data_IF_692558387695
#
_entry.id   IF_692558387695
#
_cell.length_a   1.000
_cell.length_b   1.000
_cell.length_c   1.000
_cell.angle_alpha   90.00
_cell.angle_beta   90.00
_cell.angle_gamma   90.00
#
_symmetry.space_group_name_H-M   'P 1'
#
loop_
_entity.id
_entity.type
_entity.pdbx_description
1 polymer ?
#
# COMPACT_ATOMS: atom_id res chain seq x y z
N UNK A 1 20.84 12.30 -2.66
CA UNK A 1 19.68 11.73 -2.17
C UNK A 1 20.38 10.42 -1.24
N UNK A 2 21.20 9.81 -2.07
CA UNK A 2 21.78 8.53 -1.69
C UNK A 2 22.29 8.67 -0.26
N UNK A 3 23.45 9.76 -0.08
CA UNK A 3 24.18 10.24 1.45
C UNK A 3 23.31 10.41 2.36
N UNK A 4 22.13 11.03 2.05
CA UNK A 4 21.17 11.56 2.57
C UNK A 4 19.98 10.32 3.47
N UNK A 5 19.74 9.15 2.36
CA UNK A 5 19.26 8.22 2.95
C UNK A 5 20.07 7.18 3.92
N UNK A 6 21.24 7.10 3.42
CA UNK A 6 22.19 6.88 4.62
C UNK A 6 22.53 7.25 5.63
N UNK A 7 22.34 9.01 5.88
CA UNK A 7 22.90 9.36 6.67
C UNK A 7 21.69 9.27 7.80
N UNK A 8 20.38 9.22 7.63
CA UNK A 8 19.20 8.70 8.16
C UNK A 8 19.03 7.46 8.18
N UNK A 9 19.45 6.72 7.37
CA UNK A 9 19.12 4.77 7.95
C UNK A 9 20.15 4.70 9.35
N UNK A 10 21.47 5.13 9.50
CA UNK A 10 22.16 5.15 10.28
C UNK A 10 21.62 6.02 11.77
N UNK A 11 20.94 7.04 11.56
CA UNK A 11 20.44 7.91 12.92
C UNK A 11 19.19 7.41 13.31
N UNK A 12 19.19 6.05 12.48
CA UNK A 12 17.49 5.27 13.15
C UNK A 12 16.42 5.62 12.81
N UNK A 13 16.27 7.33 12.09
CA UNK A 13 15.13 8.10 11.65
C UNK A 13 14.67 8.27 10.03
N UNK A 14 14.15 8.77 9.48
CA UNK A 14 13.53 9.47 8.67
C UNK A 14 13.71 8.53 7.12
N UNK A 15 12.84 6.92 7.53
CA UNK A 15 12.75 6.63 6.13
C UNK A 15 11.63 6.71 5.62
N UNK A 16 11.48 7.04 4.24
CA UNK A 16 10.49 7.53 3.37
C UNK A 16 9.92 6.47 2.95
N UNK A 17 8.87 6.51 1.99
CA UNK A 17 8.12 5.97 1.73
C UNK A 17 8.95 4.56 -0.04
N UNK A 18 9.29 5.53 -0.14
CA UNK A 18 10.53 5.06 -1.62
C UNK A 18 11.47 4.07 -0.87
N UNK A 19 11.92 4.54 0.21
CA UNK A 19 13.04 4.15 0.95
C UNK A 19 12.55 2.83 1.70
N UNK A 20 11.67 3.01 2.27
CA UNK A 20 10.86 1.61 2.59
C UNK A 20 10.48 0.57 1.33
N UNK A 21 9.88 0.49 0.44
CA UNK A 21 9.73 -0.05 -0.75
C UNK A 21 11.17 -0.53 -0.95
N UNK A 22 12.56 0.29 -1.35
CA UNK A 22 13.63 -0.74 -1.65
C UNK A 22 14.48 -1.33 -0.39
N UNK A 23 14.48 -1.12 0.82
CA UNK A 23 14.33 -1.44 1.83
C UNK A 23 13.44 -3.05 1.95
N UNK A 24 11.98 -3.16 1.54
CA UNK A 24 11.10 -4.32 1.29
C UNK A 24 12.16 -5.39 0.24
N UNK A 25 12.17 -4.87 -0.72
CA UNK A 25 12.43 -5.30 -1.93
C UNK A 25 14.32 -6.07 -1.58
N UNK A 26 15.08 -5.70 -1.22
CA UNK A 26 16.61 -5.92 -0.79
C UNK A 26 16.13 -7.04 0.16
N UNK A 27 15.36 -6.43 1.32
CA UNK A 27 15.79 -7.55 2.26
C UNK A 27 15.27 -9.10 1.75
N UNK A 28 13.90 -8.95 0.94
CA UNK A 28 13.01 -10.23 0.38
C UNK A 28 14.43 -10.77 -0.43
N UNK A 29 14.96 -9.78 -1.28
CA UNK A 29 16.34 -10.78 -2.25
C UNK A 29 17.50 -11.02 -1.40
N UNK A 30 17.62 -10.40 -0.18
CA UNK A 30 19.29 -11.11 0.55
C UNK A 30 18.48 -12.51 1.15
N UNK A 31 17.34 -12.60 0.93
CA UNK A 31 16.58 -13.83 1.42
C UNK A 31 16.33 -15.05 0.43
N UNK A 32 16.22 -14.70 -0.79
CA UNK A 32 16.44 -15.58 -2.01
C UNK A 32 15.40 -15.49 -2.66
N UNK A 33 14.48 -14.62 -2.33
CA UNK A 33 12.86 -14.16 -2.77
C UNK A 33 13.20 -13.18 -4.17
N UNK A 34 12.70 -13.67 -5.23
CA UNK A 34 13.17 -12.70 -7.00
C UNK A 34 11.83 -11.42 -6.92
N UNK A 35 12.25 -10.88 -7.40
CA UNK A 35 11.55 -9.69 -7.31
C UNK A 35 10.89 -9.53 -8.96
N UNK A 36 9.83 -9.38 -9.83
CA UNK A 36 9.62 -8.36 -10.75
C UNK A 36 8.70 -7.10 -10.37
N UNK A 37 9.04 -6.21 -10.96
CA UNK A 37 8.17 -5.24 -10.91
C UNK A 37 7.94 -4.35 -12.42
N UNK A 38 6.74 -4.20 -13.08
CA UNK A 38 6.49 -3.47 -13.95
C UNK A 38 5.45 -2.78 -14.20
N UNK A 39 5.53 -1.43 -15.32
CA UNK A 39 4.44 -0.62 -14.85
C UNK A 39 5.72 0.57 -16.13
N UNK A 40 4.22 1.51 -16.39
CA UNK A 40 5.09 2.95 -16.95
C UNK A 40 5.98 3.84 -16.07
N UNK A 41 6.80 4.16 -16.08
CA UNK A 41 7.96 4.61 -15.51
C UNK A 41 8.11 3.85 -14.47
N UNK A 42 8.28 2.39 -14.60
CA UNK A 42 8.68 1.57 -12.82
C UNK A 42 9.77 1.81 -12.33
N UNK A 43 10.89 2.23 -13.28
CA UNK A 43 12.19 2.15 -13.15
C UNK A 43 12.64 3.32 -11.97
N UNK A 44 12.18 4.07 -12.84
CA UNK A 44 12.37 5.66 -11.99
C UNK A 44 10.77 5.64 -10.78
N UNK A 45 10.02 5.09 -10.97
CA UNK A 45 8.46 5.31 -10.64
C UNK A 45 7.79 6.66 -11.19
N UNK A 46 6.61 6.96 -11.48
CA UNK A 46 5.85 8.07 -12.03
C UNK A 46 6.58 9.45 -11.22
N UNK A 47 6.24 8.79 -9.86
CA UNK A 47 6.20 10.49 -9.28
C UNK A 47 7.80 10.54 -8.49
N UNK A 48 9.12 9.85 -9.64
CA UNK A 48 10.35 10.04 -8.91
C UNK A 48 10.57 9.63 -7.68
N UNK A 49 10.10 8.49 -7.26
CA UNK A 49 10.12 7.71 -5.84
C UNK A 49 11.44 6.90 -5.60
N UNK A 50 11.78 6.03 -6.56
CA UNK A 50 11.83 4.67 -6.50
C UNK A 50 13.44 4.95 -6.99
N UNK A 51 13.78 5.09 -8.41
CA UNK A 51 15.38 5.07 -8.74
C UNK A 51 15.94 3.89 -8.81
N UNK A 52 15.33 2.51 -9.24
CA UNK A 52 15.96 1.56 -8.93
C UNK A 52 17.08 1.12 -9.76
N UNK A 53 16.80 2.09 -10.82
CA UNK A 53 18.00 2.11 -12.44
C UNK A 53 18.51 3.49 -12.41
N UNK A 54 19.90 3.41 -12.28
CA UNK A 54 20.80 4.49 -12.74
C UNK A 54 21.51 4.49 -14.18
N UNK A 55 21.29 5.46 -14.30
CA UNK A 55 22.18 5.57 -15.67
C UNK A 55 23.67 6.61 -15.53
N UNK A 56 24.94 6.12 -16.37
CA UNK A 56 25.92 6.91 -16.08
C UNK A 56 25.82 7.95 -17.11
N UNK A 57 26.19 9.06 -16.57
CA UNK A 57 26.04 10.39 -17.03
C UNK A 57 26.65 10.71 -18.59
N UNK A 58 27.82 10.14 -18.52
CA UNK A 58 29.14 9.81 -19.94
C UNK A 58 28.69 8.81 -21.48
N UNK A 59 28.49 7.55 -20.50
CA UNK A 59 28.31 6.15 -21.50
C UNK A 59 26.92 5.65 -21.59
N UNK A 60 26.14 6.43 -20.56
CA UNK A 60 24.68 5.49 -19.92
C UNK A 60 24.60 4.17 -19.69
N UNK A 61 25.76 3.85 -19.21
CA UNK A 61 25.61 2.11 -18.75
C UNK A 61 24.57 2.01 -17.77
N UNK A 62 24.25 0.89 -17.46
CA UNK A 62 22.63 1.07 -16.32
C UNK A 62 23.41 0.41 -15.46
N UNK A 63 23.51 0.90 -14.48
CA UNK A 63 23.26 0.03 -12.69
C UNK A 63 22.21 -0.38 -12.38
N UNK A 64 21.85 -1.57 -11.45
CA UNK A 64 20.64 -1.43 -10.88
C UNK A 64 21.23 -1.86 -9.48
N UNK A 65 21.26 -1.08 -8.32
CA UNK A 65 21.28 -1.11 -6.85
C UNK A 65 21.37 -2.22 -6.43
N UNK A 66 19.94 -2.81 -6.17
CA UNK A 66 19.70 -3.91 -5.54
C UNK A 66 20.10 -5.40 -6.67
N UNK A 67 20.25 -5.29 -7.33
CA UNK A 67 21.75 -6.52 -8.17
C UNK A 67 22.56 -6.82 -7.90
N UNK A 68 23.52 -5.77 -6.86
CA UNK A 68 24.57 -5.54 -6.29
C UNK A 68 24.89 -5.74 -4.90
N UNK A 69 24.00 -6.04 -4.42
CA UNK A 69 24.37 -6.16 -2.92
C UNK A 69 24.46 -7.23 -2.03
N UNK A 70 24.31 -8.42 -2.56
CA UNK A 70 25.51 -10.21 -2.49
C UNK A 70 25.91 -10.69 -3.93
N UNK A 71 26.61 -11.24 -4.12
CA UNK A 71 26.75 -12.52 -4.95
C UNK A 71 25.19 -13.39 -4.95
N UNK A 72 24.91 -14.12 -4.06
CA UNK A 72 23.90 -14.97 -3.25
C UNK A 72 22.49 -14.36 -3.17
N UNK A 73 21.80 -13.53 -3.90
CA UNK A 73 20.19 -13.05 -3.59
C UNK A 73 19.54 -13.38 -4.90
N UNK A 74 18.18 -13.10 -4.51
CA UNK A 74 17.54 -13.09 -5.68
C UNK A 74 17.27 -12.14 -6.50
N UNK A 75 16.94 -11.97 -8.01
CA UNK A 75 17.14 -11.31 -8.82
C UNK A 75 15.86 -10.41 -8.98
N UNK A 76 16.55 -9.31 -9.44
CA UNK A 76 15.20 -8.13 -9.49
C UNK A 76 15.23 -7.92 -10.80
N UNK A 77 14.02 -7.57 -11.31
CA UNK A 77 13.53 -7.58 -12.95
C UNK A 77 12.84 -6.49 -12.74
N UNK A 78 13.00 -5.35 -12.67
CA UNK A 78 12.40 -3.83 -13.25
C UNK A 78 12.34 -3.64 -14.81
N UNK A 79 10.98 -3.52 -14.72
CA UNK A 79 10.83 -2.88 -16.51
C UNK A 79 9.90 -1.39 -16.57
N UNK A 80 10.36 -0.90 -17.59
CA UNK A 80 9.21 0.17 -18.14
C UNK A 80 7.94 -0.30 -18.48
N UNK A 81 7.02 -0.41 -18.97
CA UNK A 81 5.85 -1.30 -19.53
C UNK A 81 5.14 -0.60 -20.59
N UNK A 82 5.24 -1.01 -21.66
CA UNK A 82 4.00 -0.61 -22.87
C UNK A 82 3.14 0.01 -22.43
N UNK A 83 2.31 1.09 -23.11
CA UNK A 83 1.42 1.80 -22.61
C UNK A 83 -0.24 0.64 -23.22
N UNK A 84 -0.43 -0.23 -22.47
CA UNK A 84 -1.86 -0.70 -21.90
C UNK A 84 -1.56 -1.86 -20.52
N UNK A 85 -2.52 -0.97 -20.16
CA UNK A 85 -2.81 -1.40 -18.58
C UNK A 85 -3.67 -3.18 -19.04
N UNK A 86 -4.60 -3.19 -19.40
CA UNK A 86 -4.95 -4.78 -19.92
C UNK A 86 -3.79 -5.30 -20.54
N UNK A 87 -2.96 -5.56 -21.35
CA UNK A 87 -2.25 -6.60 -21.66
C UNK A 87 -0.75 -6.69 -20.41
N UNK A 88 -0.62 -5.83 -20.00
CA UNK A 88 0.48 -5.53 -18.84
C UNK A 88 0.04 -6.56 -17.85
N UNK A 89 -0.82 -6.15 -17.52
CA UNK A 89 -1.37 -7.07 -16.08
C UNK A 89 -2.08 -8.08 -16.40
N UNK A 90 -2.37 -8.89 -17.70
CA UNK A 90 -2.45 -9.92 -18.26
C UNK A 90 -1.10 -10.71 -18.16
N UNK A 91 -0.09 -10.26 -18.61
CA UNK A 91 0.88 -10.83 -18.66
C UNK A 91 1.71 -10.81 -17.28
N UNK A 92 1.60 -10.16 -16.64
CA UNK A 92 2.05 -10.38 -14.81
C UNK A 92 1.58 -11.11 -14.06
N UNK A 93 -0.01 -10.99 -14.09
CA UNK A 93 -0.84 -11.77 -13.66
C UNK A 93 -0.41 -13.73 -14.14
N UNK A 94 -0.11 -13.57 -15.44
CA UNK A 94 0.26 -15.35 -16.22
C UNK A 94 1.42 -15.12 -15.30
N UNK A 95 2.33 -14.51 -15.48
CA UNK A 95 4.01 -14.86 -14.74
C UNK A 95 3.94 -15.25 -13.49
N UNK A 96 2.73 -14.43 -12.91
CA UNK A 96 2.93 -14.80 -11.18
C UNK A 96 2.27 -16.31 -10.95
N UNK A 97 1.31 -17.00 -11.32
CA UNK A 97 0.92 -18.23 -11.82
C UNK A 97 2.11 -18.96 -12.05
N UNK A 98 2.32 -19.40 -13.15
CA UNK A 98 4.21 -19.72 -13.72
C UNK A 98 5.06 -19.67 -12.59
N UNK A 99 5.68 -18.78 -11.86
CA UNK A 99 6.57 -18.62 -11.37
C UNK A 99 6.03 -17.93 -9.71
N UNK A 100 5.47 -18.88 -9.03
CA UNK A 100 4.87 -18.59 -7.72
C UNK A 100 5.90 -18.08 -6.50
N UNK A 101 7.30 -18.44 -6.79
CA UNK A 101 8.04 -18.16 -5.90
C UNK A 101 8.86 -16.60 -5.79
N UNK A 102 8.36 -15.90 -7.25
CA UNK A 102 8.73 -14.85 -7.48
C UNK A 102 7.56 -13.36 -6.80
N UNK A 103 7.83 -12.66 -5.73
CA UNK A 103 7.25 -11.58 -5.90
C UNK A 103 6.90 -10.68 -6.94
N UNK A 104 5.49 -11.16 -8.13
CA UNK A 104 5.02 -10.06 -8.64
C UNK A 104 4.67 -8.66 -8.61
N UNK A 105 4.77 -7.82 -9.53
CA UNK A 105 4.44 -6.67 -8.77
C UNK A 105 4.20 -5.96 -10.30
N UNK A 106 2.44 -5.10 -10.41
CA UNK A 106 2.20 -4.31 -11.08
C UNK A 106 2.26 -3.20 -10.84
N UNK A 107 2.97 -1.84 -11.52
CA UNK A 107 2.46 -0.66 -10.58
C UNK A 107 1.66 0.36 -11.66
N UNK A 108 0.49 0.54 -11.97
CA UNK A 108 -0.59 1.76 -12.44
C UNK A 108 0.16 2.97 -12.87
N UNK A 109 0.48 3.49 -13.60
CA UNK A 109 0.90 5.04 -14.08
C UNK A 109 0.20 6.01 -13.07
N UNK A 110 -1.06 6.08 -13.00
CA UNK A 110 -2.26 6.32 -12.20
C UNK A 110 -3.16 5.07 -11.58
N UNK A 111 -3.52 5.00 -10.76
CA UNK A 111 -4.66 3.65 -10.50
C UNK A 111 -6.11 4.10 -11.17
N UNK A 112 -6.24 4.85 -11.56
CA UNK A 112 -7.32 5.59 -12.28
C UNK A 112 -7.39 4.65 -13.76
N UNK A 113 -6.45 4.61 -14.00
CA UNK A 113 -5.98 3.71 -16.02
C UNK A 113 -6.46 2.29 -14.94
N UNK A 114 -6.40 1.71 -14.25
CA UNK A 114 -6.84 0.44 -13.33
C UNK A 114 -7.95 -0.19 -14.28
N UNK A 115 -8.89 0.86 -14.84
CA UNK A 115 -9.70 0.57 -16.00
C UNK A 115 -9.72 0.07 -16.88
N UNK A 116 -8.82 0.12 -17.71
CA UNK A 116 -8.47 -0.17 -18.92
C UNK A 116 -7.92 -1.87 -18.78
N UNK A 117 -8.02 -2.35 -17.35
CA UNK A 117 -7.24 -3.68 -17.34
C UNK A 117 -8.59 -4.15 -16.28
N UNK A 118 -10.27 -4.41 -16.80
CA UNK A 118 -11.02 -4.06 -15.21
C UNK A 118 -11.50 -5.92 -15.65
N UNK A 119 -11.25 -6.28 -17.51
CA UNK A 119 -11.76 -7.70 -17.54
C UNK A 119 -10.43 -8.64 -17.05
N UNK A 120 -9.69 -7.88 -17.17
CA UNK A 120 -8.48 -9.50 -16.21
C UNK A 120 -8.60 -9.29 -14.98
N UNK A 121 -9.24 -8.02 -14.04
CA UNK A 121 -9.44 -7.93 -12.46
C UNK A 121 -10.36 -8.71 -12.62
N UNK A 122 -11.43 -8.59 -12.97
CA UNK A 122 -12.70 -9.43 -12.74
C UNK A 122 -12.76 -10.88 -12.96
N UNK A 123 -12.32 -11.07 -14.00
CA UNK A 123 -12.36 -12.43 -15.02
C UNK A 123 -11.61 -13.38 -14.61
N UNK A 124 -10.33 -12.88 -14.01
CA UNK A 124 -8.57 -13.83 -13.75
C UNK A 124 -8.41 -13.00 -12.03
N UNK A 125 -7.94 -12.35 -11.63
CA UNK A 125 -7.52 -12.06 -10.35
C UNK A 125 -8.66 -11.92 -9.33
N UNK A 126 -9.58 -11.76 -9.30
CA UNK A 126 -10.99 -11.96 -8.25
C UNK A 126 -11.15 -13.13 -8.42
N UNK A 127 -11.54 -13.87 -9.50
CA UNK A 127 -12.70 -15.22 -9.65
C UNK A 127 -11.67 -16.42 -10.10
N UNK A 128 -10.07 -16.00 -10.16
CA UNK A 128 -9.37 -17.20 -10.56
C UNK A 128 -9.37 -18.68 -9.76
N UNK A 129 -9.66 -18.46 -8.65
CA UNK A 129 -9.52 -19.18 -7.11
C UNK A 129 -10.52 -20.08 -7.31
N UNK A 130 -11.64 -19.81 -7.51
CA UNK A 130 -13.09 -20.36 -7.47
C UNK A 130 -13.28 -20.88 -8.76
N UNK A 131 -12.98 -20.20 -10.09
CA UNK A 131 -13.36 -20.67 -11.37
C UNK A 131 -11.92 -22.36 -11.47
N UNK A 132 -11.02 -21.99 -11.42
CA UNK A 132 -9.64 -23.10 -11.93
C UNK A 132 -8.72 -23.04 -10.30
N UNK A 133 -9.11 -22.89 -9.29
CA UNK A 133 -8.34 -23.44 -7.89
C UNK A 133 -6.96 -22.86 -8.18
N UNK A 134 -6.72 -21.19 -9.13
CA UNK A 134 -5.42 -20.78 -9.92
C UNK A 134 -5.41 -19.86 -8.59
N UNK A 135 -4.32 -19.49 -7.70
CA UNK A 135 -3.97 -18.33 -6.65
C UNK A 135 -2.85 -17.76 -7.44
N UNK A 136 -2.80 -16.69 -6.86
CA UNK A 136 -1.47 -16.08 -7.53
C UNK A 136 -1.19 -14.64 -5.72
N UNK A 137 -0.16 -14.51 -5.90
CA UNK A 137 0.35 -13.32 -4.62
C UNK A 137 0.53 -12.34 -5.85
N UNK A 138 0.31 -11.67 -6.51
CA UNK A 138 0.50 -10.20 -7.25
C UNK A 138 0.37 -9.37 -6.41
N UNK A 139 0.90 -8.48 -6.25
CA UNK A 139 0.50 -7.31 -6.24
C UNK A 139 0.15 -6.17 -7.14
N UNK A 140 -0.97 -5.66 -6.86
CA UNK A 140 -1.21 -4.14 -7.62
C UNK A 140 -1.14 -2.91 -6.46
N UNK A 141 -0.07 -1.88 -7.41
CA UNK A 141 -0.11 -0.68 -6.95
C UNK A 141 -0.46 0.55 -7.48
N UNK A 142 -1.56 1.04 -7.36
CA UNK A 142 -2.80 2.28 -7.63
C UNK A 142 -2.11 3.47 -6.73
N UNK A 143 -1.38 4.42 -7.70
CA UNK A 143 -1.83 5.45 -7.19
C UNK A 143 -2.80 6.24 -6.98
N UNK A 144 -3.13 6.50 -5.74
CA UNK A 144 -4.38 6.90 -5.47
C UNK A 144 -5.01 8.03 -4.59
N UNK A 145 -5.77 9.19 -4.58
CA UNK A 145 -5.70 10.74 -3.59
C UNK A 145 -6.13 11.28 -4.48
N UNK A 146 -7.48 12.42 -3.42
CA UNK A 146 -7.72 13.39 -4.56
C UNK A 146 -7.24 15.07 -3.95
N UNK A 147 -5.75 15.06 -5.31
CA UNK A 147 -4.59 15.68 -4.71
C UNK A 147 -5.00 16.98 -5.90
N UNK A 148 -6.01 17.38 -6.73
CA UNK A 148 -5.92 17.99 -7.03
C UNK A 148 -5.58 18.53 -8.59
N UNK A 149 -5.03 16.88 -8.51
CA UNK A 149 -4.46 16.42 -10.14
C UNK A 149 -5.64 16.23 -11.40
N UNK A 150 -6.78 16.45 -11.39
CA UNK A 150 -7.80 16.46 -12.42
C UNK A 150 -8.27 15.12 -11.81
N UNK A 151 -9.52 14.89 -13.20
CA UNK A 151 -10.08 13.38 -12.93
C UNK A 151 -9.87 12.03 -13.08
N UNK A 152 -9.15 12.20 -14.40
CA UNK A 152 -8.32 10.90 -14.75
C UNK A 152 -7.27 10.89 -13.44
N UNK A 153 -6.55 11.16 -12.50
CA UNK A 153 -5.44 10.95 -11.75
C UNK A 153 -5.92 11.21 -10.72
N UNK A 154 -6.97 11.14 -9.82
CA UNK A 154 -7.48 10.99 -7.94
C UNK A 154 -7.86 9.67 -8.23
N UNK A 155 -8.71 8.76 -8.48
CA UNK A 155 -9.30 7.77 -7.59
C UNK A 155 -8.93 6.17 -8.17
N UNK A 156 -8.15 5.34 -7.90
CA UNK A 156 -8.21 4.16 -8.23
C UNK A 156 -9.06 3.26 -8.04
N UNK A 157 -10.55 3.99 -8.16
CA UNK A 157 -12.09 2.98 -7.02
C UNK A 157 -11.69 2.03 -6.15
N UNK A 158 -11.14 2.32 -5.05
CA UNK A 158 -11.38 1.29 -4.10
C UNK A 158 -12.77 0.66 -4.16
N UNK A 159 -13.64 1.19 -4.08
CA UNK A 159 -14.69 0.71 -4.00
C UNK A 159 -15.50 -0.20 -5.12
N UNK A 160 -15.01 -0.54 -6.30
CA UNK A 160 -14.68 -1.51 -7.15
C UNK A 160 -14.10 -2.65 -6.47
N UNK A 161 -12.94 -2.51 -6.32
CA UNK A 161 -12.20 -3.46 -5.76
C UNK A 161 -12.75 -4.15 -4.34
N UNK A 162 -13.69 -3.24 -3.68
CA UNK A 162 -13.93 -3.69 -2.12
C UNK A 162 -15.75 -4.56 -2.25
N UNK A 163 -16.26 -4.04 -3.80
CA UNK A 163 -17.20 -4.45 -4.80
C UNK A 163 -17.06 -6.28 -4.86
N UNK A 164 -15.87 -6.46 -5.41
CA UNK A 164 -15.64 -7.59 -5.64
C UNK A 164 -14.95 -8.67 -4.83
N UNK A 165 -14.78 -8.31 -3.45
CA UNK A 165 -14.35 -8.73 -1.97
C UNK A 165 -15.53 -10.00 -2.01
N UNK A 166 -14.90 -11.06 -2.11
CA UNK A 166 -15.80 -12.35 -1.61
C UNK A 166 -14.82 -13.96 -1.02
N UNK A 167 -15.28 -14.26 -0.08
CA UNK A 167 -14.44 -15.88 0.28
C UNK A 167 -12.58 -15.49 0.83
N UNK A 168 -12.33 -14.33 1.12
CA UNK A 168 -10.92 -14.20 0.84
C UNK A 168 -10.46 -14.17 -0.70
N UNK A 169 -11.24 -13.71 -1.48
CA UNK A 169 -10.46 -13.83 -2.76
C UNK A 169 -9.14 -13.11 -3.04
N UNK A 170 -8.87 -11.81 -2.28
CA UNK A 170 -8.08 -10.79 -2.50
C UNK A 170 -8.10 -9.72 -1.32
N UNK A 171 -6.97 -9.27 -1.10
CA UNK A 171 -6.38 -8.61 -0.19
C UNK A 171 -6.52 -6.96 -0.52
N UNK A 172 -7.16 -5.89 0.24
CA UNK A 172 -7.42 -4.82 -0.57
C UNK A 172 -7.18 -3.87 0.95
N UNK A 173 -5.91 -2.80 0.67
CA UNK A 173 -5.49 -1.92 1.91
C UNK A 173 -4.95 -0.73 1.15
N UNK A 174 -5.37 0.36 2.25
CA UNK A 174 -4.51 2.17 1.93
C UNK A 174 -3.89 1.92 3.06
N UNK A 175 -2.29 2.18 3.21
CA UNK A 175 -1.24 2.19 3.96
C UNK A 175 -1.41 3.47 4.36
N UNK A 176 -0.86 3.97 5.73
CA UNK A 176 -0.80 5.14 5.73
C UNK A 176 0.79 5.55 6.69
N UNK A 177 1.83 4.69 6.28
CA UNK A 177 3.00 4.84 6.81
C UNK A 177 3.63 3.96 6.44
N UNK A 178 5.36 3.92 6.07
CA UNK A 178 6.16 3.71 5.23
C UNK A 178 6.49 2.19 5.41
N UNK A 179 6.53 2.14 7.23
CA UNK A 179 6.49 0.84 7.90
C UNK A 179 5.41 -0.24 7.38
N UNK A 180 4.53 0.38 7.37
CA UNK A 180 3.41 -0.62 6.92
C UNK A 180 3.40 -0.79 5.47
N UNK A 181 3.66 -0.12 4.68
CA UNK A 181 4.48 -0.51 3.40
C UNK A 181 5.24 -1.23 3.21
N UNK A 182 6.22 -1.61 3.59
CA UNK A 182 7.36 -2.61 3.81
C UNK A 182 6.96 -3.91 4.38
N UNK A 183 5.94 -3.54 5.61
CA UNK A 183 5.18 -4.89 6.08
C UNK A 183 4.35 -5.64 5.02
N UNK A 184 3.71 -5.01 4.41
CA UNK A 184 2.84 -5.50 3.68
C UNK A 184 3.69 -6.21 2.45
N UNK A 185 4.69 -5.71 1.77
CA UNK A 185 5.32 -6.18 0.69
C UNK A 185 6.13 -7.56 0.80
N UNK A 186 6.66 -7.54 2.25
CA UNK A 186 7.26 -8.67 2.60
C UNK A 186 6.12 -9.81 3.24
N UNK A 187 4.95 -9.54 3.77
CA UNK A 187 4.07 -10.35 4.27
C UNK A 187 3.46 -10.93 2.58
N UNK A 188 2.98 -10.09 1.78
CA UNK A 188 2.93 -10.83 0.79
C UNK A 188 3.86 -12.11 0.07
N UNK A 189 5.19 -12.38 0.45
CA UNK A 189 6.21 -13.39 -0.09
C UNK A 189 5.80 -14.35 1.52
N UNK A 190 5.74 -13.80 2.70
CA UNK A 190 5.85 -14.70 3.95
C UNK A 190 4.75 -15.11 4.49
N UNK A 191 3.43 -15.46 3.73
CA UNK A 191 1.63 -15.75 4.15
C UNK A 191 2.41 -17.19 3.79
N UNK A 192 1.79 -18.45 3.97
CA UNK A 192 1.27 -19.15 3.85
C UNK A 192 0.59 -19.82 2.30
N UNK A 193 -0.21 -18.93 2.42
CA UNK A 193 -1.24 -19.31 1.27
C UNK A 193 -1.61 -17.92 0.34
N UNK A 194 -1.49 -17.66 -0.97
CA UNK A 194 -1.58 -16.59 -2.02
C UNK A 194 -2.64 -15.96 -1.77
N UNK A 195 -2.77 -15.20 -1.92
CA UNK A 195 -3.93 -14.22 -2.62
C UNK A 195 -3.78 -13.30 -3.15
N UNK A 196 -4.17 -12.32 -4.15
CA UNK A 196 -3.73 -11.17 -4.55
C UNK A 196 -3.71 -9.95 -3.97
N UNK A 197 -2.76 -8.89 -3.82
CA UNK A 197 -2.56 -7.57 -3.02
C UNK A 197 -3.23 -6.60 -3.84
N UNK A 198 -4.51 -5.37 -3.54
CA UNK A 198 -4.26 -4.41 -3.99
C UNK A 198 -3.97 -3.46 -3.05
N UNK A 199 -3.06 -2.43 -3.63
CA UNK A 199 -2.55 -1.82 -2.58
C UNK A 199 -2.99 -0.24 -3.28
N UNK A 200 -3.95 0.61 -2.58
CA UNK A 200 -3.90 2.03 -3.00
C UNK A 200 -2.60 2.79 -2.83
N UNK A 201 -1.92 3.29 -3.86
CA UNK A 201 -0.42 3.92 -3.25
C UNK A 201 -0.60 5.31 -3.43
N UNK A 202 0.11 5.95 -2.52
CA UNK A 202 -0.03 7.69 -2.37
C UNK A 202 0.58 8.06 -3.20
N UNK A 203 0.81 9.31 -3.62
CA UNK A 203 0.94 10.40 -4.46
C UNK A 203 2.00 11.81 -3.69
N UNK A 204 1.51 12.31 -2.79
CA UNK A 204 1.84 13.28 -2.17
C UNK A 204 2.30 12.82 -0.50
N UNK A 205 1.79 11.70 -0.08
CA UNK A 205 3.10 11.29 1.13
C UNK A 205 4.39 10.87 0.96
N UNK A 206 4.53 10.43 -0.60
CA UNK A 206 5.79 10.25 -0.85
C UNK A 206 7.21 11.43 -0.41
N UNK A 207 5.84 12.63 -0.31
CA UNK A 207 7.26 13.81 -0.71
C UNK A 207 6.63 14.34 1.32
N UNK A 208 5.76 13.75 2.17
CA UNK A 208 5.30 14.26 3.40
C UNK A 208 6.56 13.97 4.26
N UNK A 209 6.51 15.44 5.02
CA UNK A 209 7.73 15.17 5.79
C UNK A 209 7.43 14.28 6.96
N UNK A 210 5.74 14.16 7.72
CA UNK A 210 5.20 13.73 8.61
C UNK A 210 4.76 11.97 8.25
N UNK A 211 5.16 11.75 7.09
CA UNK A 211 4.73 10.65 6.83
C UNK A 211 6.27 9.42 6.58
N UNK A 212 7.38 9.68 7.83
CA UNK A 212 8.40 8.66 7.82
C UNK A 212 8.24 7.99 8.97
N UNK A 213 8.97 6.52 9.23
CA UNK A 213 9.11 5.81 9.74
C UNK A 213 10.45 5.97 10.88
N UNK A 214 10.23 5.21 11.58
CA UNK A 214 12.09 4.65 12.05
C UNK A 214 11.95 3.54 11.63
N UNK A 215 13.54 2.70 11.95
CA UNK A 215 14.25 1.90 11.49
C UNK A 215 13.75 0.93 12.14
N UNK A 216 13.19 1.05 13.34
CA UNK A 216 12.80 0.32 14.74
C UNK A 216 11.64 -0.60 14.16
N UNK A 217 10.70 -0.04 13.59
CA UNK A 217 9.23 0.14 12.85
C UNK A 217 9.41 -0.82 12.19
N UNK A 218 10.44 -0.44 10.89
CA UNK A 218 11.03 -2.26 10.04
C UNK A 218 11.60 -3.27 10.87
N UNK A 219 12.22 -3.27 11.98
CA UNK A 219 13.24 -4.04 12.32
C UNK A 219 12.34 -4.65 12.90
N UNK A 220 11.45 -4.17 14.18
CA UNK A 220 10.52 -4.62 15.28
C UNK A 220 9.10 -5.10 14.80
N UNK A 221 8.64 -4.17 13.92
CA UNK A 221 7.31 -3.64 13.73
C UNK A 221 6.76 -5.22 12.70
N UNK A 222 5.53 -5.49 12.54
CA UNK A 222 4.64 -6.03 11.59
C UNK A 222 3.81 -5.42 11.02
N UNK A 223 3.58 -6.20 10.09
CA UNK A 223 1.88 -5.32 9.17
C UNK A 223 0.70 -5.62 10.26
N UNK A 224 -0.25 -4.66 10.60
CA UNK A 224 -1.36 -4.35 11.01
C UNK A 224 -1.99 -3.53 10.54
N UNK A 225 -3.65 -4.35 10.62
CA UNK A 225 -4.76 -3.96 9.85
C UNK A 225 -5.76 -2.65 10.14
N UNK A 226 -5.09 -2.63 11.69
CA UNK A 226 -5.16 -1.47 12.03
C UNK A 226 -4.14 -0.44 12.98
N UNK A 227 -4.12 0.25 12.80
CA UNK A 227 -3.41 1.44 13.73
C UNK A 227 -3.99 2.29 14.69
N UNK A 228 -3.53 2.41 15.86
CA UNK A 228 -3.54 2.93 17.23
C UNK A 228 -3.70 4.11 16.51
N UNK A 229 -4.27 5.42 17.49
CA UNK A 229 -3.42 7.04 17.36
C UNK A 229 -2.16 6.73 18.23
N UNK A 230 -1.21 7.44 17.63
CA UNK A 230 -0.35 7.16 19.28
C UNK A 230 -0.35 8.32 20.06
N UNK A 231 -1.34 9.25 19.90
CA UNK A 231 -1.61 10.38 21.05
C UNK A 231 -2.86 10.63 21.09
N UNK A 232 -3.63 9.55 21.40
CA UNK A 232 -5.44 9.53 21.66
C UNK A 232 -5.83 10.41 22.35
N UNK A 233 -6.89 11.17 22.32
CA UNK A 233 -7.19 12.20 23.66
C UNK A 233 -7.77 11.61 25.07
N UNK A 234 -7.10 12.12 26.01
CA UNK A 234 -7.55 11.42 27.54
C UNK A 234 -8.91 11.28 27.72
N UNK A 235 -9.75 11.63 26.92
CA UNK A 235 -11.05 11.33 26.91
C UNK A 235 -11.83 11.43 25.63
N UNK A 236 -12.06 10.17 24.90
CA UNK A 236 -12.43 10.39 23.67
C UNK A 236 -14.13 10.65 23.50
N UNK A 237 -14.33 11.75 22.94
CA UNK A 237 -15.91 11.69 23.26
C UNK A 237 -16.12 11.63 21.00
N UNK A 238 -15.00 11.89 20.04
CA UNK A 238 -14.84 11.39 18.80
C UNK A 238 -14.64 10.32 18.54
N UNK A 239 -14.50 9.32 18.45
CA UNK A 239 -13.43 8.26 17.43
C UNK A 239 -13.75 8.74 15.87
N UNK A 240 -12.68 8.69 15.31
CA UNK A 240 -12.53 8.82 14.17
C UNK A 240 -11.88 7.73 13.56
N UNK A 241 -12.34 7.08 12.14
CA UNK A 241 -11.83 6.18 11.60
C UNK A 241 -11.13 6.85 10.40
N UNK A 242 -9.99 6.18 9.99
CA UNK A 242 -9.94 6.34 8.58
C UNK A 242 -9.05 5.91 7.63
N UNK A 243 -8.28 6.12 6.32
CA UNK A 243 -7.40 5.62 5.61
C UNK A 243 -6.53 6.26 4.82
N UNK A 244 -5.36 5.80 4.90
CA UNK A 244 -3.81 6.70 3.74
C UNK A 244 -3.92 7.94 4.08
N UNK A 245 -3.61 8.80 3.31
CA UNK A 245 -3.68 10.37 2.66
C UNK A 245 -3.95 11.23 3.97
N UNK A 246 -5.44 10.85 4.18
CA UNK A 246 -6.43 11.99 5.21
C UNK A 246 -6.33 11.79 6.37
N UNK A 247 -5.33 10.83 6.61
CA UNK A 247 -4.69 10.78 8.23
C UNK A 247 -4.32 12.04 8.57
N UNK A 248 -3.17 12.30 7.63
CA UNK A 248 -2.30 13.97 8.18
C UNK A 248 -3.02 14.79 7.96
N UNK A 249 -4.02 14.36 7.02
CA UNK A 249 -5.06 16.14 7.27
C UNK A 249 -5.86 16.26 8.32
N UNK A 250 -6.49 15.18 8.86
CA UNK A 250 -7.13 15.07 9.89
C UNK A 250 -5.88 15.19 11.28
N UNK A 251 -5.19 14.87 11.30
CA UNK A 251 -3.63 15.27 12.39
C UNK A 251 -3.52 16.65 12.52
N UNK A 252 -3.14 17.10 11.31
CA UNK A 252 -2.73 18.57 11.51
C UNK A 252 -4.19 19.12 12.16
N UNK A 253 -5.26 19.13 11.40
CA UNK A 253 -6.68 19.54 12.08
C UNK A 253 -6.61 19.75 13.20
N UNK A 254 -5.88 18.40 14.00
CA UNK A 254 -6.48 18.34 15.30
C UNK A 254 -5.20 18.86 15.92
N UNK A 255 -4.06 18.83 15.37
CA UNK A 255 -3.30 19.99 16.42
C UNK A 255 -3.50 20.82 16.38
N UNK A 256 -4.30 21.77 15.54
CA UNK A 256 -4.29 23.20 15.70
C UNK A 256 -5.94 23.52 16.58
N UNK A 257 -6.43 22.50 16.86
CA UNK A 257 -7.77 22.78 18.14
C UNK A 257 -7.22 22.24 19.26
N UNK A 258 -7.26 23.37 20.52
CA UNK A 258 -7.06 23.16 21.56
C UNK A 258 -7.86 22.42 22.27
N UNK A 259 -7.36 21.11 23.11
CA UNK A 259 -8.33 20.46 23.64
C UNK A 259 -9.04 19.21 23.31
N UNK A 260 -8.35 18.94 21.98
CA UNK A 260 -9.39 18.36 21.41
C UNK A 260 -9.43 16.92 21.78
N UNK A 261 -10.84 16.36 21.87
CA UNK A 261 -11.79 15.28 22.54
C UNK A 261 -11.74 13.95 20.89
N UNK A 262 -10.92 14.48 20.62
CA UNK A 262 -10.70 13.13 19.34
C UNK A 262 -9.91 12.23 19.30
N UNK A 263 -9.79 11.34 19.15
CA UNK A 263 -9.50 10.01 18.96
C UNK A 263 -8.97 9.60 17.72
N UNK A 264 -7.70 9.19 16.69
CA UNK A 264 -8.01 8.83 15.16
C UNK A 264 -7.43 7.69 15.10
N UNK A 265 -8.27 6.41 14.32
CA UNK A 265 -7.79 5.09 14.22
C UNK A 265 -7.67 4.72 12.66
N UNK A 266 -6.82 4.48 12.36
CA UNK A 266 -6.35 3.91 10.68
C UNK A 266 -6.83 2.93 10.25
N UNK A 267 -7.48 2.82 9.53
CA UNK A 267 -7.83 1.25 8.93
C UNK A 267 -7.20 1.32 7.95
N UNK A 268 -6.12 0.36 7.98
CA UNK A 268 -4.86 -0.39 6.62
C UNK A 268 -5.38 -1.04 5.95
N UNK A 269 -5.96 -2.34 6.25
CA UNK A 269 -6.39 -2.83 5.37
C UNK A 269 -7.90 -3.04 5.44
N UNK A 270 -8.53 -2.87 4.39
CA UNK A 270 -9.87 -3.27 4.13
C UNK A 270 -10.72 -4.59 4.55
N UNK A 271 -10.00 -5.43 3.51
CA UNK A 271 -10.64 -7.00 3.11
C UNK A 271 -9.41 -7.69 3.03
N UNK A 272 -8.95 -8.68 3.73
CA UNK A 272 -10.14 -9.76 4.56
C UNK A 272 -10.34 -8.28 5.85
N UNK A 273 -11.45 -8.17 6.59
CA UNK A 273 -11.60 -7.05 7.52
C UNK A 273 -11.53 -8.03 8.69
N UNK A 274 -10.83 -7.60 9.42
CA UNK A 274 -10.30 -8.59 10.91
C UNK A 274 -11.22 -8.15 12.30
N UNK A 275 -12.41 -8.50 12.18
CA UNK A 275 -13.72 -8.26 12.97
C UNK A 275 -13.11 -7.99 14.57
N UNK A 276 -12.30 -9.29 15.15
CA UNK A 276 -11.82 -9.40 16.44
C UNK A 276 -10.86 -8.00 16.61
N UNK A 277 -9.84 -7.76 15.69
CA UNK A 277 -8.77 -6.71 16.53
C UNK A 277 -9.40 -5.26 15.86
N UNK A 278 -10.28 -5.15 15.29
CA UNK A 278 -11.19 -4.18 14.90
C UNK A 278 -11.84 -4.06 16.54
N UNK A 279 -12.84 -5.05 17.42
CA UNK A 279 -13.14 -4.98 18.75
C UNK A 279 -12.34 -4.19 19.84
N UNK A 280 -10.60 -4.93 19.81
CA UNK A 280 -10.00 -4.91 20.47
C UNK A 280 -9.54 -3.61 20.34
N UNK A 281 -9.24 -2.96 19.31
CA UNK A 281 -9.24 -1.34 18.99
C UNK A 281 -9.89 -0.37 19.23
N UNK A 282 -11.33 -1.01 19.43
CA UNK A 282 -11.98 -0.01 19.97
C UNK A 282 -12.79 0.02 21.34
N UNK A 283 -12.43 -1.01 21.87
CA UNK A 283 -12.43 -1.85 22.93
C UNK A 283 -12.58 -0.45 24.38
N UNK A 284 -11.01 0.21 24.25
CA UNK A 284 -11.05 1.38 25.17
C UNK A 284 -11.61 2.47 25.09
N UNK A 285 -12.46 2.51 23.92
CA UNK A 285 -12.89 3.98 23.57
C UNK A 285 -14.33 4.27 24.06
N UNK A 286 -14.75 3.66 25.50
CA UNK A 286 -16.30 3.40 25.76
C UNK A 286 -16.91 4.61 25.79
N UNK A 287 -16.16 5.62 26.45
CA UNK A 287 -16.36 6.95 26.66
C UNK A 287 -17.06 7.73 25.30
N UNK A 288 -16.91 7.40 23.99
CA UNK A 288 -16.99 7.77 22.38
C UNK A 288 -18.33 8.10 21.90
N UNK A 289 -18.87 9.44 22.03
CA UNK A 289 -20.13 9.62 21.82
C UNK A 289 -20.11 9.91 20.33
N UNK A 290 -19.82 9.26 19.45
CA UNK A 290 -19.53 9.83 18.03
C UNK A 290 -18.24 8.85 17.43
N UNK A 291 -18.70 7.86 16.17
CA UNK A 291 -18.01 7.53 15.38
C UNK A 291 -18.09 7.85 14.46
N UNK A 292 -17.23 8.42 13.97
CA UNK A 292 -17.28 9.06 12.27
C UNK A 292 -15.99 8.09 11.37
N UNK A 293 -16.20 7.94 10.33
CA UNK A 293 -15.72 7.86 9.19
C UNK A 293 -15.21 8.69 8.60
N UNK A 294 -13.95 9.06 7.87
CA UNK A 294 -13.72 10.00 7.47
C UNK A 294 -12.50 9.65 6.01
N UNK A 295 -13.44 9.82 4.92
CA UNK A 295 -12.36 9.53 3.56
C UNK A 295 -12.07 10.60 2.76
N UNK A 296 -11.46 10.94 1.60
CA UNK A 296 -11.14 11.96 0.40
C UNK A 296 -12.06 11.67 -0.13
N UNK A 297 -12.97 10.49 -0.39
CA UNK A 297 -13.73 10.49 -1.75
C UNK A 297 -15.21 10.66 -1.69
N UNK A 298 -16.01 11.13 -2.54
CA UNK A 298 -16.96 11.20 -2.19
C UNK A 298 -18.30 10.13 -1.60
N UNK A 299 -19.11 10.31 -1.10
CA UNK A 299 -20.14 9.55 -0.42
C UNK A 299 -20.08 8.12 -1.37
N UNK A 300 -20.38 8.18 -2.48
CA UNK A 300 -20.75 7.43 -3.00
C UNK A 300 -19.15 6.30 -3.28
N UNK A 301 -18.18 6.92 -3.83
CA UNK A 301 -16.75 6.23 -3.81
C UNK A 301 -15.82 5.57 -2.44
N UNK A 302 -14.86 5.19 -2.74
CA UNK A 302 -14.15 4.98 -1.34
C UNK A 302 -14.90 3.86 -0.58
N UNK A 303 -14.40 3.74 0.97
CA UNK A 303 -14.34 2.72 1.15
C UNK A 303 -16.03 3.09 2.03
N UNK A 304 -16.71 3.71 2.16
CA UNK A 304 -17.76 3.85 3.29
C UNK A 304 -18.94 2.67 2.86
N UNK A 305 -19.35 2.51 1.69
CA UNK A 305 -20.38 1.51 1.70
C UNK A 305 -19.90 0.18 1.66
N UNK A 306 -18.88 -0.25 1.97
CA UNK A 306 -18.45 -1.33 2.51
C UNK A 306 -18.52 -1.27 3.81
N UNK A 307 -17.79 -0.43 4.71
CA UNK A 307 -17.42 -0.41 5.70
C UNK A 307 -18.57 0.09 6.79
N UNK A 308 -19.71 0.73 6.06
CA UNK A 308 -20.86 1.30 6.95
C UNK A 308 -21.75 0.36 7.78
N UNK A 309 -22.15 -1.07 7.32
CA UNK A 309 -22.66 -2.28 7.59
C UNK A 309 -21.74 -3.43 8.34
N UNK A 310 -20.90 -2.90 8.58
CA UNK A 310 -19.84 -3.66 9.49
C UNK A 310 -19.74 -2.81 10.92
N UNK A 311 -19.32 -1.59 10.51
CA UNK A 311 -19.63 -0.17 11.51
C UNK A 311 -20.89 -0.65 12.68
N UNK A 312 -22.29 -0.71 11.82
CA UNK A 312 -23.26 -0.86 12.55
C UNK A 312 -23.67 -2.28 13.05
N UNK A 313 -22.81 -3.24 12.71
CA UNK A 313 -23.32 -4.64 13.03
C UNK A 313 -22.08 -4.67 14.95
N UNK A 314 -21.28 -3.69 14.41
CA UNK A 314 -20.13 -4.32 15.42
C UNK A 314 -20.06 -3.01 16.31
N UNK A 315 -20.27 -1.96 16.27
CA UNK A 315 -20.59 -0.50 17.40
C UNK A 315 -22.06 -0.57 17.70
#
# INVERSE_FOLDING_TARGET
>A
QVDAKAKNFKSGLGIDWGFAELLAFGSLMLEGTPIRLSGQDSERGTFSHRHAVWYDSKDRTRYVPLLNMEDRQGQFCVYNSLLSEAAVLAFDYGYSLDYPSMLSIWEAQFGDFVNGAQVIIDQFIMSAEDKWGAVSDIVLLLPHGFEGQGPEHSSARLERFLQGCAEDNIVVANLSTPSQYFHALRRQKKKEYAKPLVLMAPKSLLRNKLCISEVKDLVKGKFEEFLPDPTPAKKTENLIFCSGKVYYDLLEAREGLRNSKSTIIRVEQFYPFNKEKFQDIVAPYTSAKRIVWCQEEPLNMGAWNFLSPIFEEML
#
